data_IF_553858339447
#
_entry.id   IF_553858339447
#
_cell.length_a   1.000
_cell.length_b   1.000
_cell.length_c   1.000
_cell.angle_alpha   90.00
_cell.angle_beta   90.00
_cell.angle_gamma   90.00
#
_symmetry.space_group_name_H-M   'P 1'
#
loop_
_entity.id
_entity.type
_entity.pdbx_description
1 polymer ?
#
# COMPACT_ATOMS: atom_id res chain seq x y z
N UNK A 1 -21.47 15.23 6.98
CA UNK A 1 -21.01 14.89 6.74
C UNK A 1 -19.91 14.89 6.68
N UNK A 2 -19.51 14.70 6.68
CA UNK A 2 -18.46 14.10 7.20
C UNK A 2 -17.79 14.34 6.31
N UNK A 3 -17.08 14.94 6.54
CA UNK A 3 -16.25 14.82 6.06
C UNK A 3 -14.73 14.75 5.98
N UNK A 4 -14.65 14.25 5.34
CA UNK A 4 -13.85 13.49 5.59
C UNK A 4 -12.98 13.97 4.39
N UNK A 5 -13.34 14.69 3.90
CA UNK A 5 -12.76 14.85 3.42
C UNK A 5 -11.85 15.75 3.64
N UNK A 6 -11.71 15.94 4.55
CA UNK A 6 -10.81 16.43 5.32
C UNK A 6 -9.82 15.51 4.83
N UNK A 7 -9.90 15.10 4.73
CA UNK A 7 -8.84 14.47 4.37
C UNK A 7 -8.60 14.31 3.92
N UNK A 8 -8.35 14.89 2.78
CA UNK A 8 -7.72 14.97 1.91
C UNK A 8 -6.40 15.09 2.14
N UNK A 9 -5.83 15.24 3.24
CA UNK A 9 -4.25 15.24 3.36
C UNK A 9 -3.76 14.46 3.85
N UNK A 10 -3.56 13.05 3.02
CA UNK A 10 -2.84 12.26 3.59
C UNK A 10 -1.19 12.32 4.06
N UNK A 11 -1.05 12.06 5.21
CA UNK A 11 0.56 12.28 5.49
C UNK A 11 1.67 11.36 4.19
N UNK A 12 2.55 11.94 3.89
CA UNK A 12 3.42 11.21 3.64
C UNK A 12 4.02 9.87 4.11
N UNK A 13 4.51 8.89 3.31
CA UNK A 13 4.67 7.88 3.69
C UNK A 13 4.31 5.90 3.20
N UNK A 14 4.59 5.22 3.79
CA UNK A 14 4.94 4.23 3.25
C UNK A 14 3.24 3.47 4.17
N UNK A 15 1.87 2.86 2.94
CA UNK A 15 1.04 2.73 3.61
C UNK A 15 0.72 1.70 3.35
N UNK A 16 0.73 0.25 4.19
CA UNK A 16 0.78 -1.00 4.00
C UNK A 16 -1.10 -1.59 4.24
N UNK A 17 -1.33 -1.55 3.10
CA UNK A 17 -2.60 -2.09 2.64
C UNK A 17 -2.89 -3.60 2.75
N UNK A 18 -3.68 -3.94 3.08
CA UNK A 18 -4.45 -4.99 3.14
C UNK A 18 -4.89 -5.37 2.27
N UNK A 19 -5.87 -6.33 1.72
CA UNK A 19 -6.73 -5.98 0.48
C UNK A 19 -7.26 -8.31 0.84
N UNK A 20 -8.20 -8.12 0.54
CA UNK A 20 -9.14 -9.73 0.89
C UNK A 20 -8.23 -10.18 -0.09
N UNK A 21 -8.42 -11.99 0.05
CA UNK A 21 -7.74 -12.93 -0.29
C UNK A 21 -9.33 -13.44 -1.34
N UNK A 22 -9.11 -13.51 -2.25
CA UNK A 22 -10.23 -14.17 -3.11
C UNK A 22 -11.52 -13.56 -3.15
N UNK A 23 -11.75 -12.27 -2.51
CA UNK A 23 -12.90 -11.66 -2.57
C UNK A 23 -12.84 -9.84 -2.74
N UNK A 24 -12.76 -9.20 -3.89
CA UNK A 24 -12.31 -8.05 -4.13
C UNK A 24 -13.35 -7.09 -3.23
N UNK A 25 -14.79 -7.49 -3.19
CA UNK A 25 -15.67 -6.65 -2.79
C UNK A 25 -15.46 -6.57 -1.48
N UNK A 26 -14.64 -6.93 -0.90
CA UNK A 26 -14.39 -6.77 0.87
C UNK A 26 -13.03 -5.79 1.29
N UNK A 27 -13.06 -4.94 0.37
CA UNK A 27 -11.78 -3.90 0.42
C UNK A 27 -12.84 -3.22 1.21
N UNK A 28 -11.78 -2.31 1.75
CA UNK A 28 -12.46 -1.23 2.43
C UNK A 28 -12.30 0.08 2.21
N UNK A 29 -13.47 1.04 2.43
CA UNK A 29 -13.59 2.65 1.64
C UNK A 29 -12.13 2.86 2.02
N UNK A 30 -11.65 2.64 3.06
CA UNK A 30 -10.59 3.40 3.15
C UNK A 30 -9.17 2.83 2.43
N UNK A 31 -9.29 1.10 2.29
CA UNK A 31 -8.24 1.38 1.46
C UNK A 31 -8.01 1.93 0.19
N UNK A 32 -9.45 1.62 -0.43
CA UNK A 32 -9.61 2.01 -1.67
C UNK A 32 -8.85 3.88 -1.95
N UNK A 33 -9.72 4.44 -1.02
CA UNK A 33 -9.30 6.47 -0.91
C UNK A 33 -7.73 6.14 -0.86
N UNK A 34 -6.59 5.40 -0.05
CA UNK A 34 -5.32 5.34 -0.04
C UNK A 34 -4.57 5.69 -1.10
N UNK A 35 -5.35 3.94 -1.37
CA UNK A 35 -5.00 3.51 -2.85
C UNK A 35 -4.80 4.66 -3.85
N UNK A 36 -6.12 5.08 -4.18
CA UNK A 36 -6.26 6.17 -5.27
C UNK A 36 -5.44 7.52 -4.76
N UNK A 37 -5.31 7.94 -3.76
CA UNK A 37 -4.17 8.72 -3.45
C UNK A 37 -3.11 8.94 -3.39
N UNK A 38 -2.77 7.23 -3.61
CA UNK A 38 -1.10 7.27 -3.48
C UNK A 38 -0.31 7.55 -5.13
N UNK A 39 1.13 7.61 -4.76
CA UNK A 39 1.58 8.01 -5.45
C UNK A 39 2.23 6.94 -7.03
N UNK A 40 2.33 5.61 -6.08
CA UNK A 40 3.11 4.76 -6.08
C UNK A 40 2.18 3.69 -5.46
N UNK A 41 1.86 2.37 -6.28
CA UNK A 41 1.65 0.71 -5.56
C UNK A 41 2.29 0.01 -5.72
N UNK A 42 2.84 -0.45 -4.58
CA UNK A 42 3.90 -1.65 -5.03
C UNK A 42 3.12 -2.87 -4.65
N UNK A 43 3.43 -4.12 -5.15
CA UNK A 43 2.40 -5.31 -5.33
C UNK A 43 3.13 -6.66 -5.74
N UNK A 44 3.04 -7.84 -5.11
CA UNK A 44 4.02 -8.81 -5.47
C UNK A 44 3.53 -9.28 -6.46
N UNK A 45 2.11 -9.50 -6.74
CA UNK A 45 1.84 -9.87 -7.72
C UNK A 45 0.54 -8.86 -8.97
N UNK A 46 1.34 -8.26 -9.71
CA UNK A 46 0.85 -7.23 -10.39
C UNK A 46 -0.48 -7.63 -11.06
N UNK A 47 -0.75 -9.08 -11.63
CA UNK A 47 -1.63 -9.22 -12.48
C UNK A 47 -2.85 -9.57 -11.58
N UNK A 48 -3.04 -9.78 -10.45
CA UNK A 48 -4.07 -9.78 -9.39
C UNK A 48 -4.44 -7.99 -9.16
N UNK A 49 -3.53 -7.57 -8.59
CA UNK A 49 -3.41 -6.36 -8.17
C UNK A 49 -3.99 -5.35 -9.47
N UNK A 50 -3.42 -5.35 -10.39
CA UNK A 50 -4.31 -5.25 -11.84
C UNK A 50 -5.78 -4.84 -11.87
N UNK A 51 -5.98 -5.78 -11.30
CA UNK A 51 -7.88 -6.36 -11.29
C UNK A 51 -8.31 -5.56 -10.18
N UNK A 52 -7.97 -5.60 -9.27
CA UNK A 52 -8.33 -4.79 -8.09
C UNK A 52 -8.51 -3.43 -8.58
N UNK A 53 -7.21 -2.80 -9.07
CA UNK A 53 -7.24 -1.35 -8.75
C UNK A 53 -7.98 -1.06 -10.14
N UNK A 54 -8.34 -1.75 -11.12
CA UNK A 54 -9.40 -1.73 -12.30
C UNK A 54 -10.18 -1.99 -11.66
N UNK A 55 -11.32 -2.73 -11.21
CA UNK A 55 -12.56 -2.84 -10.47
C UNK A 55 -12.85 -1.40 -9.94
N UNK A 56 -12.05 -0.77 -9.00
CA UNK A 56 -12.60 0.23 -8.73
C UNK A 56 -12.15 1.80 -9.01
N UNK A 57 -11.70 1.44 -10.52
CA UNK A 57 -10.93 2.79 -11.25
C UNK A 57 -9.76 3.76 -10.90
N UNK A 58 -8.91 3.09 -9.80
CA UNK A 58 -7.76 3.17 -9.42
C UNK A 58 -7.06 3.42 -10.65
N UNK A 59 -6.16 4.86 -10.72
CA UNK A 59 -5.25 4.94 -12.01
C UNK A 59 -3.95 4.98 -11.15
N UNK A 60 -3.84 4.96 -10.32
CA UNK A 60 -2.00 4.97 -9.95
C UNK A 60 -1.50 4.05 -10.59
N UNK A 61 -0.15 4.09 -10.49
CA UNK A 61 1.12 3.50 -11.06
C UNK A 61 1.44 2.33 -10.07
N UNK A 62 1.48 0.88 -10.97
CA UNK A 62 1.68 -0.04 -10.39
C UNK A 62 2.95 -0.55 -10.56
N UNK A 63 3.92 -1.00 -9.44
CA UNK A 63 5.05 -1.60 -9.80
C UNK A 63 5.09 -2.65 -9.15
N UNK A 64 5.91 -3.72 -9.62
CA UNK A 64 6.10 -5.07 -9.23
C UNK A 64 7.06 -4.84 -8.24
N UNK A 65 7.32 -5.60 -6.58
CA UNK A 65 7.61 -5.82 -5.80
C UNK A 65 8.00 -7.06 -5.13
N UNK A 66 8.75 -8.03 -5.73
CA UNK A 66 8.76 -9.75 -5.02
C UNK A 66 10.01 -9.55 -4.75
N UNK A 67 9.99 -10.91 -3.91
CA UNK A 67 11.84 -11.01 -3.51
C UNK A 67 13.16 -11.23 -4.43
N UNK A 68 12.08 -11.31 -5.64
CA UNK A 68 13.48 -11.41 -6.26
C UNK A 68 14.20 -9.72 -6.72
N UNK A 69 13.25 -8.73 -6.86
CA UNK A 69 13.52 -7.31 -7.32
C UNK A 69 13.26 -6.20 -6.33
N UNK A 70 12.65 -7.01 -4.99
CA UNK A 70 12.87 -5.72 -4.21
C UNK A 70 13.69 -4.70 -3.27
N UNK A 71 15.26 -5.41 -3.78
CA UNK A 71 16.56 -4.87 -3.71
C UNK A 71 16.61 -3.69 -4.49
N UNK A 72 16.40 -4.08 -5.91
CA UNK A 72 16.81 -2.82 -6.92
C UNK A 72 15.57 -1.93 -6.79
N UNK A 73 14.07 -1.99 -6.40
CA UNK A 73 13.60 -1.46 -6.06
C UNK A 73 13.50 -0.21 -4.82
N UNK A 74 14.03 -0.58 -3.74
CA UNK A 74 14.52 -0.12 -2.29
C UNK A 74 14.68 1.55 -2.38
N UNK A 75 15.45 1.85 -3.56
CA UNK A 75 16.42 3.16 -3.55
C UNK A 75 15.30 4.15 -4.23
N UNK A 76 14.76 3.48 -5.26
CA UNK A 76 13.82 4.30 -5.95
C UNK A 76 12.60 4.79 -4.59
N UNK A 77 12.31 3.83 -4.38
CA UNK A 77 10.99 3.96 -3.29
C UNK A 77 11.13 4.97 -2.27
N UNK A 78 12.43 4.74 -2.14
CA UNK A 78 13.38 5.55 -0.70
C UNK A 78 13.41 6.97 -1.36
N UNK A 79 13.78 7.22 -2.22
CA UNK A 79 14.05 8.39 -2.69
C UNK A 79 12.49 9.34 -2.68
N UNK A 80 11.52 8.49 -3.35
CA UNK A 80 9.98 8.89 -3.48
C UNK A 80 9.54 9.37 -2.05
N UNK A 81 10.09 8.52 -0.98
CA UNK A 81 9.15 8.50 0.52
C UNK A 81 9.67 10.05 0.99
N UNK A 82 11.17 10.20 0.58
CA UNK A 82 12.10 11.26 0.92
C UNK A 82 11.63 12.19 0.27
N UNK A 83 11.17 12.54 -0.55
CA UNK A 83 9.94 14.14 -1.30
C UNK A 83 8.67 14.15 -0.78
N UNK A 84 8.39 13.41 0.19
CA UNK A 84 6.92 13.01 0.71
C UNK A 84 6.06 12.70 -0.09
N UNK A 85 6.34 12.14 -0.89
CA UNK A 85 5.16 11.03 -1.69
C UNK A 85 4.74 10.11 -1.14
N UNK A 86 3.19 9.44 -1.07
CA UNK A 86 2.79 8.16 -0.40
C UNK A 86 2.68 7.18 -1.51
N UNK A 87 3.25 6.13 -0.65
CA UNK A 87 3.62 4.87 -1.75
C UNK A 87 2.93 4.04 -0.72
N UNK A 88 1.76 3.17 -1.32
CA UNK A 88 0.94 1.32 -0.84
C UNK A 88 1.93 0.63 -1.16
N UNK A 89 2.20 -0.16 -0.58
CA UNK A 89 2.22 -1.49 -0.35
C UNK A 89 0.99 -2.79 -0.54
N UNK A 90 0.82 -3.44 -1.26
CA UNK A 90 -0.15 -4.35 -0.91
C UNK A 90 0.10 -5.19 -0.52
N UNK A 91 -0.59 -5.98 0.06
CA UNK A 91 -0.54 -7.71 0.77
C UNK A 91 -1.67 -8.34 0.82
N UNK A 92 -1.46 -9.69 1.09
CA UNK A 92 -2.83 -9.95 0.85
C UNK A 92 -2.56 -10.92 1.99
N UNK A 93 -3.89 -11.47 2.26
CA UNK A 93 -3.78 -12.33 4.08
C UNK A 93 -3.80 -11.08 5.31
N UNK A 94 -4.35 -9.82 4.54
CA UNK A 94 -4.57 -9.27 5.78
C UNK A 94 -4.27 -8.79 6.89
N UNK A 95 -2.90 -8.96 6.83
CA UNK A 95 -1.47 -8.23 7.28
C UNK A 95 -0.29 -7.67 6.66
N UNK A 96 0.46 -6.58 6.72
CA UNK A 96 1.42 -6.55 6.02
C UNK A 96 2.69 -7.46 6.26
N UNK A 97 3.22 -7.58 6.09
CA UNK A 97 4.37 -8.87 7.02
C UNK A 97 5.91 -8.37 6.63
N UNK A 98 6.53 -9.05 7.93
CA UNK A 98 8.03 -7.98 7.91
C UNK A 98 8.44 -9.24 7.21
N UNK A 99 7.68 -10.13 6.77
CA UNK A 99 8.90 -10.95 6.26
C UNK A 99 8.74 -10.64 4.34
N UNK A 100 9.53 -11.21 3.74
CA UNK A 100 9.29 -11.01 2.24
C UNK A 100 8.15 -11.51 1.23
N UNK A 101 7.78 -10.36 0.57
CA UNK A 101 8.47 -9.13 -0.01
C UNK A 101 7.95 -8.50 1.26
N UNK A 102 8.87 -7.45 1.09
CA UNK A 102 8.06 -5.96 1.75
C UNK A 102 8.62 -5.55 3.27
N UNK A 103 9.31 -6.63 3.70
CA UNK A 103 10.24 -6.87 5.01
C UNK A 103 11.99 -5.56 4.91
N UNK A 104 12.12 -6.13 3.41
CA UNK A 104 13.35 -5.34 3.32
C UNK A 104 12.99 -3.77 3.06
N UNK A 105 11.89 -3.59 2.46
CA UNK A 105 11.29 -2.24 2.14
C UNK A 105 11.17 -1.42 4.30
N UNK A 106 10.41 -2.35 4.71
CA UNK A 106 9.72 -1.30 6.02
C UNK A 106 10.87 -1.78 6.78
N UNK A 107 11.91 -2.19 6.69
CA UNK A 107 13.27 -1.84 7.29
C UNK A 107 13.80 -0.86 7.08
N UNK A 108 14.05 -0.73 5.87
CA UNK A 108 14.79 0.50 5.29
C UNK A 108 13.83 1.90 5.79
N UNK A 109 12.79 1.67 5.71
CA UNK A 109 11.78 3.08 6.29
C UNK A 109 12.30 3.03 7.36
N UNK A 110 12.39 2.70 8.19
CA UNK A 110 12.49 2.67 9.75
C UNK A 110 13.85 2.95 9.96
N UNK A 111 14.99 2.72 9.56
CA UNK A 111 16.47 3.17 9.52
C UNK A 111 15.92 4.51 8.70
N UNK A 112 15.65 5.00 8.50
CA UNK A 112 15.44 6.34 7.59
C UNK A 112 14.42 7.16 7.96
N UNK A 113 13.59 6.68 9.18
CA UNK A 113 12.32 7.41 9.73
C UNK A 113 11.45 7.89 8.79
N UNK A 114 10.97 7.01 8.21
CA UNK A 114 9.82 7.41 7.24
C UNK A 114 8.32 6.58 7.81
N UNK A 115 7.61 7.38 8.13
CA UNK A 115 6.38 7.22 8.45
C UNK A 115 5.71 5.84 7.98
N UNK A 116 5.46 4.64 8.51
CA UNK A 116 4.47 3.66 8.36
C UNK A 116 3.12 3.24 8.78
N UNK A 117 2.16 3.20 7.88
CA UNK A 117 1.00 3.46 8.11
C UNK A 117 0.45 1.78 7.98
N UNK A 118 0.01 1.50 8.70
CA UNK A 118 -0.98 0.23 8.37
C UNK A 118 -2.25 0.40 8.29
N UNK A 119 -2.41 -0.04 6.92
CA UNK A 119 -4.31 0.12 6.88
C UNK A 119 -4.60 -1.33 6.65
N UNK A 120 -5.84 -2.08 7.73
CA UNK A 120 -6.42 -3.26 8.34
C UNK A 120 -6.76 -3.33 6.75
N UNK A 121 -7.24 -4.67 6.51
CA UNK A 121 -8.31 -4.92 5.67
C UNK A 121 -9.68 -5.00 6.73
N UNK A 122 -10.51 -6.15 6.03
CA UNK A 122 -11.63 -5.96 6.52
C UNK A 122 -11.46 -6.48 7.87
N UNK A 123 -11.12 -6.81 8.35
CA UNK A 123 -11.25 -7.30 9.69
C UNK A 123 -11.71 -6.65 10.62
N UNK A 124 -11.81 -7.09 10.92
CA UNK A 124 -12.55 -6.89 11.63
C UNK A 124 -12.67 -6.43 12.38
N UNK A 125 -13.21 -6.70 12.15
CA UNK A 125 -13.44 -5.97 12.80
C UNK A 125 -14.77 -6.09 13.76
N UNK A 126 -14.51 -6.61 13.54
CA UNK A 126 -15.55 -6.97 14.16
C UNK A 126 -16.06 -6.98 14.74
N UNK A 127 -15.77 -7.55 15.20
CA UNK A 127 -16.11 -7.36 15.77
C UNK A 127 -16.92 -6.98 16.43
#
# INVERSE_FOLDING_TARGET
>A
MYNFEINDSLKPGLYCVSTPIGNLGDITFRAVYILNKSDLILSEDTRVSSKLLSRFNINTKLLSNHKFNEKKNIKNVLNLLKENKIISIISDAGTPTISDPGGILINECIKNKINIFPVPGLSLIHI
#
